data_IF_289373380767
#
_entry.id   IF_289373380767
#
_cell.length_a   1.000
_cell.length_b   1.000
_cell.length_c   1.000
_cell.angle_alpha   90.00
_cell.angle_beta   90.00
_cell.angle_gamma   90.00
#
_symmetry.space_group_name_H-M   'P 1'
#
loop_
_entity.id
_entity.type
_entity.pdbx_description
1 polymer ?
#
# COMPACT_ATOMS: atom_id res chain seq x y z
N UNK A 1 8.47 18.12 7.03
CA UNK A 1 9.19 17.75 8.72
C UNK A 1 10.60 17.87 8.20
N UNK A 2 11.35 17.01 7.52
CA UNK A 2 12.60 17.17 6.84
C UNK A 2 13.08 18.26 7.04
N UNK A 3 12.79 19.63 6.51
CA UNK A 3 13.14 20.94 6.31
C UNK A 3 12.82 21.78 7.76
N UNK A 4 12.50 21.03 9.22
CA UNK A 4 12.10 21.47 10.40
C UNK A 4 12.94 21.01 11.32
N UNK A 5 13.38 20.68 10.93
CA UNK A 5 14.44 20.07 12.22
C UNK A 5 16.00 19.58 11.46
N UNK A 6 16.79 19.62 12.37
CA UNK A 6 18.41 19.85 12.20
C UNK A 6 18.82 18.33 11.52
N UNK A 7 19.61 18.50 10.59
CA UNK A 7 20.46 17.01 9.37
C UNK A 7 20.22 16.02 10.48
N UNK A 8 20.52 15.82 11.60
CA UNK A 8 20.75 15.07 12.89
C UNK A 8 19.26 14.32 12.82
N UNK A 9 18.58 14.84 12.83
CA UNK A 9 16.91 14.49 13.60
C UNK A 9 16.33 13.82 12.76
N UNK A 10 16.89 14.41 11.72
CA UNK A 10 15.63 14.52 10.57
C UNK A 10 14.92 12.70 10.07
N UNK A 11 15.89 11.78 9.84
CA UNK A 11 15.46 10.39 10.23
C UNK A 11 14.54 10.32 11.08
N UNK A 12 14.67 10.87 12.50
CA UNK A 12 13.78 10.17 13.84
C UNK A 12 12.46 11.00 13.73
N UNK A 13 12.30 12.28 12.98
CA UNK A 13 11.29 13.11 12.91
C UNK A 13 10.39 12.51 11.80
N UNK A 14 10.95 12.19 10.79
CA UNK A 14 10.54 11.55 9.62
C UNK A 14 9.90 10.25 10.10
N UNK A 15 10.57 9.40 10.87
CA UNK A 15 9.67 7.76 11.10
C UNK A 15 8.90 8.25 12.39
N UNK A 16 8.59 9.07 13.22
CA UNK A 16 7.52 9.65 14.22
C UNK A 16 6.29 9.54 13.32
N UNK A 17 6.33 10.73 12.13
CA UNK A 17 5.37 10.92 10.92
C UNK A 17 4.66 9.78 10.56
N UNK A 18 5.58 8.72 10.34
CA UNK A 18 5.16 7.51 9.51
C UNK A 18 4.83 6.40 10.93
N UNK A 19 4.85 6.85 12.09
CA UNK A 19 4.02 6.16 13.38
C UNK A 19 2.57 6.57 12.88
N UNK A 20 2.23 7.58 12.51
CA UNK A 20 0.65 7.96 12.44
C UNK A 20 0.21 7.00 11.37
N UNK A 21 0.86 6.77 10.32
CA UNK A 21 0.28 6.12 9.13
C UNK A 21 0.14 4.45 9.92
N UNK A 22 0.94 3.67 10.67
CA UNK A 22 1.06 2.72 11.35
C UNK A 22 -0.23 2.98 12.49
N UNK A 23 -0.15 3.67 13.17
CA UNK A 23 -1.65 3.84 13.86
C UNK A 23 -3.15 3.70 13.05
N UNK A 24 -3.22 4.40 11.80
CA UNK A 24 -4.06 4.51 10.84
C UNK A 24 -4.81 3.55 10.65
N UNK A 25 -3.08 2.62 9.98
CA UNK A 25 -3.47 1.49 9.73
C UNK A 25 -4.19 0.35 10.61
N UNK A 26 -3.84 0.36 12.12
CA UNK A 26 -3.90 -1.04 12.58
C UNK A 26 -5.17 -0.39 13.10
N UNK A 27 -5.82 0.76 13.66
CA UNK A 27 -6.71 1.10 14.67
C UNK A 27 -8.00 2.00 14.09
N UNK A 28 -7.27 2.64 12.42
CA UNK A 28 -8.28 3.54 11.99
C UNK A 28 -9.55 2.97 10.85
N UNK A 29 -8.93 1.74 10.18
CA UNK A 29 -9.85 0.25 9.37
C UNK A 29 -10.46 0.10 10.34
N UNK A 30 -10.19 -1.15 11.11
CA UNK A 30 -10.91 -2.06 12.10
C UNK A 30 -12.22 -0.72 12.84
N UNK A 31 -11.83 0.59 13.28
CA UNK A 31 -12.84 1.69 13.45
C UNK A 31 -13.37 1.72 12.54
N UNK A 32 -13.32 2.13 11.76
CA UNK A 32 -14.13 2.53 10.42
C UNK A 32 -14.99 1.42 9.77
N UNK A 33 -14.74 0.03 9.65
CA UNK A 33 -15.22 -1.30 9.74
C UNK A 33 -16.67 -0.88 10.55
N UNK A 34 -16.25 -1.09 12.16
CA UNK A 34 -16.96 -0.98 12.93
C UNK A 34 -17.99 0.12 13.00
N UNK A 35 -17.93 1.22 13.01
CA UNK A 35 -18.65 2.43 13.13
C UNK A 35 -19.66 2.49 11.67
N UNK A 36 -18.78 2.12 10.60
CA UNK A 36 -19.54 1.66 9.23
C UNK A 36 -20.47 0.44 8.98
N UNK A 37 -20.44 -0.24 10.30
CA UNK A 37 -21.30 -1.43 9.94
C UNK A 37 -22.29 -1.43 11.09
N UNK A 38 -22.58 -0.78 11.81
CA UNK A 38 -22.93 -0.79 13.47
C UNK A 38 -24.09 0.86 12.92
N UNK A 39 -23.62 2.03 12.62
CA UNK A 39 -23.70 3.61 12.88
C UNK A 39 -24.42 3.35 11.24
N UNK A 40 -23.84 3.01 10.56
CA UNK A 40 -23.80 3.22 8.78
C UNK A 40 -22.68 4.47 8.56
N UNK A 41 -22.42 3.99 6.94
CA UNK A 41 -20.90 4.68 6.43
C UNK A 41 -21.36 5.95 6.53
N UNK A 42 -22.61 6.73 6.42
CA UNK A 42 -22.54 8.49 7.04
C UNK A 42 -22.10 8.55 8.20
N UNK A 43 -22.02 7.46 9.21
CA UNK A 43 -21.50 7.97 10.51
C UNK A 43 -19.50 7.64 10.58
N UNK A 44 -19.56 6.92 9.93
CA UNK A 44 -18.18 6.85 9.60
C UNK A 44 -17.13 7.97 8.59
N UNK A 45 -17.39 8.26 7.45
CA UNK A 45 -17.45 9.67 6.61
C UNK A 45 -17.58 10.72 7.60
N UNK A 46 -18.33 10.72 8.80
CA UNK A 46 -18.67 12.21 9.44
C UNK A 46 -17.32 11.95 10.41
N UNK A 47 -16.78 10.88 11.25
CA UNK A 47 -16.14 10.62 11.86
C UNK A 47 -14.73 10.69 11.23
N UNK A 48 -14.64 10.33 10.05
CA UNK A 48 -13.02 10.90 9.25
C UNK A 48 -12.74 12.41 9.11
N UNK A 49 -13.87 12.83 8.20
CA UNK A 49 -14.41 14.51 7.96
C UNK A 49 -13.73 15.11 9.64
N UNK A 50 -14.32 14.99 10.67
CA UNK A 50 -14.19 15.47 12.54
C UNK A 50 -12.50 15.46 12.48
N UNK A 51 -12.04 14.52 12.02
CA UNK A 51 -10.83 13.77 12.31
C UNK A 51 -9.74 14.85 11.60
N UNK A 52 -10.29 14.85 9.97
CA UNK A 52 -9.68 15.80 9.07
C UNK A 52 -9.51 17.03 9.33
N UNK A 53 -10.65 17.53 9.71
CA UNK A 53 -10.85 18.91 10.13
C UNK A 53 -9.71 19.43 11.51
N UNK A 54 -10.32 18.27 12.66
CA UNK A 54 -9.25 18.62 13.70
C UNK A 54 -7.73 18.31 13.19
N UNK A 55 -7.61 17.77 12.82
CA UNK A 55 -5.91 17.69 12.11
C UNK A 55 -5.43 18.46 11.44
N UNK A 56 -6.10 19.35 10.47
CA UNK A 56 -6.18 20.47 9.53
C UNK A 56 -5.97 21.88 10.55
N UNK A 57 -6.69 21.79 11.53
CA UNK A 57 -6.76 23.22 12.56
C UNK A 57 -5.46 22.82 13.06
N UNK A 58 -5.34 21.85 13.75
CA UNK A 58 -3.63 21.44 14.30
C UNK A 58 -2.44 21.87 13.87
N UNK A 59 -2.50 21.29 12.37
CA UNK A 59 -1.29 21.87 11.61
C UNK A 59 -1.29 23.23 10.74
N UNK A 60 -2.41 24.21 10.90
CA UNK A 60 -2.55 25.22 11.13
C UNK A 60 -1.73 26.14 12.04
N UNK A 61 -2.24 25.66 12.90
CA UNK A 61 -1.90 26.25 14.17
C UNK A 61 -0.34 25.81 14.74
N UNK A 62 -0.07 25.13 14.29
CA UNK A 62 1.72 24.48 14.62
C UNK A 62 2.34 24.65 13.89
N UNK A 63 2.39 24.69 12.45
CA UNK A 63 3.15 24.82 11.36
C UNK A 63 3.83 26.03 11.26
N UNK A 64 5.29 26.20 11.38
CA UNK A 64 5.90 27.83 11.36
C UNK A 64 5.78 28.25 9.90
N UNK A 65 5.31 29.51 9.45
CA UNK A 65 5.33 30.18 8.48
C UNK A 65 6.97 30.30 7.50
N UNK A 66 6.83 30.27 6.49
CA UNK A 66 7.69 30.53 5.65
C UNK A 66 8.65 29.25 4.79
N UNK A 67 8.63 27.79 5.41
CA UNK A 67 8.42 26.63 5.05
C UNK A 67 8.01 26.38 3.89
N UNK A 68 9.19 26.53 3.00
CA UNK A 68 8.99 26.55 1.23
C UNK A 68 10.45 25.35 0.58
N UNK A 69 9.27 23.61 0.56
CA UNK A 69 9.98 22.95 -0.05
C UNK A 69 10.35 23.25 -1.51
N UNK A 70 11.25 22.85 -1.48
CA UNK A 70 12.00 23.04 -3.44
C UNK A 70 11.02 22.59 -4.29
N UNK A 71 10.14 23.07 -5.26
CA UNK A 71 9.39 22.59 -6.25
C UNK A 71 10.14 22.00 -7.07
N UNK A 72 9.13 21.06 -7.45
CA UNK A 72 9.60 19.72 -8.39
C UNK A 72 9.46 20.79 -9.92
N UNK A 73 10.47 21.09 -10.66
CA UNK A 73 10.97 21.36 -11.88
C UNK A 73 10.17 20.93 -13.08
N UNK A 74 9.75 21.40 -14.40
CA UNK A 74 9.59 20.59 -15.43
C UNK A 74 10.94 19.79 -15.85
N UNK A 75 11.76 20.13 -15.84
CA UNK A 75 12.96 19.51 -15.99
C UNK A 75 12.91 17.98 -14.82
N UNK A 76 13.04 17.83 -13.95
CA UNK A 76 13.09 16.51 -13.19
C UNK A 76 11.96 15.78 -13.62
N UNK A 77 10.80 16.29 -14.00
CA UNK A 77 9.50 15.51 -14.57
C UNK A 77 9.67 15.10 -15.88
N UNK A 78 10.28 15.52 -16.60
CA UNK A 78 10.59 14.89 -17.91
C UNK A 78 11.98 14.22 -18.03
N UNK A 79 12.77 14.58 -17.11
CA UNK A 79 13.87 13.09 -16.99
C UNK A 79 13.52 12.27 -16.16
N UNK A 80 12.45 12.29 -15.23
CA UNK A 80 12.08 11.44 -14.59
C UNK A 80 11.17 10.10 -15.67
N UNK A 81 10.28 10.89 -16.29
CA UNK A 81 9.18 10.18 -17.29
C UNK A 81 10.15 9.81 -18.47
N UNK A 82 11.18 9.81 -18.74
CA UNK A 82 11.74 9.76 -19.51
C UNK A 82 12.84 7.74 -19.36
N UNK A 83 12.97 8.03 -17.82
CA UNK A 83 13.58 7.14 -17.03
C UNK A 83 12.87 6.02 -17.35
N UNK A 84 13.34 4.91 -18.11
CA UNK A 84 13.03 3.48 -18.19
C UNK A 84 12.99 2.64 -17.30
N UNK A 85 13.68 2.94 -16.35
CA UNK A 85 14.24 1.95 -15.54
C UNK A 85 12.58 3.03 -14.34
N UNK A 86 12.73 4.00 -13.97
CA UNK A 86 11.54 4.65 -13.31
C UNK A 86 10.27 4.32 -13.68
N UNK A 87 10.23 4.29 -15.21
CA UNK A 87 8.59 3.91 -15.37
C UNK A 87 8.16 2.10 -15.44
N UNK A 88 9.03 1.37 -15.27
CA UNK A 88 9.13 0.14 -14.75
C UNK A 88 9.28 -0.37 -13.42
N UNK A 89 9.55 0.86 -12.68
CA UNK A 89 8.81 0.18 -11.28
C UNK A 89 7.65 1.15 -10.83
N UNK A 90 7.25 2.20 -11.51
CA UNK A 90 5.98 2.58 -11.28
C UNK A 90 4.85 1.70 -11.99
N UNK A 91 5.30 1.06 -13.21
CA UNK A 91 4.43 -0.35 -13.19
C UNK A 91 4.01 -1.20 -12.38
N UNK A 92 5.46 -1.36 -12.16
CA UNK A 92 5.14 -2.37 -11.24
C UNK A 92 4.15 -2.16 -9.71
N UNK A 93 4.29 -1.03 -9.57
CA UNK A 93 3.44 -0.23 -8.41
C UNK A 93 2.24 -0.37 -8.95
N UNK A 94 1.54 0.42 -10.13
CA UNK A 94 0.29 0.28 -10.83
C UNK A 94 -0.26 -1.18 -10.64
N UNK A 95 0.69 -2.62 -10.84
CA UNK A 95 0.15 -3.62 -11.31
C UNK A 95 -0.15 -4.82 -10.39
N UNK A 96 0.66 -4.27 -9.06
CA UNK A 96 0.89 -5.14 -7.63
C UNK A 96 -0.51 -4.26 -6.88
N UNK A 97 -0.68 -2.95 -7.20
CA UNK A 97 -1.66 -2.32 -6.14
C UNK A 97 -3.15 -2.59 -6.75
N UNK A 98 -3.00 -2.48 -8.32
CA UNK A 98 -4.48 -3.00 -9.06
C UNK A 98 -4.41 -4.82 -8.32
N UNK A 99 -3.68 -5.63 -8.32
CA UNK A 99 -4.11 -6.97 -8.40
C UNK A 99 -4.29 -7.31 -7.05
N UNK A 100 -4.04 -6.54 -6.21
CA UNK A 100 -4.18 -6.66 -4.32
C UNK A 100 -5.33 -5.82 -4.36
N UNK A 101 -5.82 -4.66 -5.10
CA UNK A 101 -7.32 -3.69 -4.52
C UNK A 101 -8.42 -4.82 -5.52
N UNK A 102 -8.29 -5.55 -6.13
CA UNK A 102 -9.36 -5.92 -6.94
C UNK A 102 -10.36 -6.76 -5.72
N UNK A 103 -9.40 -7.12 -4.83
CA UNK A 103 -10.49 -8.02 -3.85
C UNK A 103 -10.58 -7.02 -2.18
N UNK A 104 -9.09 -6.71 -2.29
CA UNK A 104 -9.37 -5.38 -0.90
C UNK A 104 -10.69 -4.67 -0.96
N UNK A 105 -10.80 -4.12 -1.77
CA UNK A 105 -11.94 -2.81 -2.12
C UNK A 105 -13.28 -3.25 -1.58
N UNK A 106 -13.31 -5.25 -2.40
CA UNK A 106 -14.67 -5.39 -1.24
C UNK A 106 -14.40 -6.93 -0.32
N UNK A 107 -13.89 -6.40 0.19
CA UNK A 107 -12.95 -7.72 1.50
C UNK A 107 -14.14 -7.49 2.26
N UNK A 108 -15.25 -7.05 2.39
CA UNK A 108 -16.23 -6.65 3.90
C UNK A 108 -17.13 -7.55 2.71
N UNK A 109 -17.96 -7.51 1.72
CA UNK A 109 -19.09 -7.71 1.34
C UNK A 109 -18.48 -9.35 0.69
N UNK A 110 -17.03 -9.29 0.15
CA UNK A 110 -16.87 -11.16 -0.01
C UNK A 110 -17.02 -11.77 1.22
N UNK A 111 -16.46 -11.36 2.50
CA UNK A 111 -16.33 -12.43 3.86
C UNK A 111 -18.05 -12.19 4.32
N UNK A 112 -18.79 -11.29 4.11
CA UNK A 112 -20.54 -10.94 4.22
C UNK A 112 -20.69 -12.10 3.56
N UNK A 113 -20.58 -12.06 2.49
CA UNK A 113 -21.10 -13.51 1.77
C UNK A 113 -20.62 -14.55 1.90
N UNK A 114 -18.96 -15.09 1.67
CA UNK A 114 -19.08 -16.35 2.15
C UNK A 114 -19.35 -17.02 3.50
N UNK A 115 -19.64 -16.04 4.53
CA UNK A 115 -19.07 -16.96 6.13
C UNK A 115 -19.81 -16.22 6.72
N UNK A 116 -20.65 -15.24 6.62
CA UNK A 116 -21.74 -14.44 7.14
C UNK A 116 -21.22 -13.25 8.56
N UNK A 117 -20.13 -12.92 8.05
CA UNK A 117 -18.91 -11.88 9.08
C UNK A 117 -19.86 -11.29 9.56
N UNK A 118 -20.58 -10.94 11.04
CA UNK A 118 -20.53 -9.67 11.68
C UNK A 118 -19.62 -8.65 11.70
N UNK A 119 -19.80 -6.95 11.53
CA UNK A 119 -19.30 -6.17 11.48
C UNK A 119 -18.46 -5.78 13.09
N UNK A 120 -18.25 -7.09 13.71
CA UNK A 120 -17.54 -7.05 15.34
C UNK A 120 -16.15 -7.95 14.62
N UNK A 121 -16.63 -8.95 14.45
CA UNK A 121 -15.35 -9.75 13.49
C UNK A 121 -14.74 -8.95 12.50
N UNK A 122 -15.53 -8.41 11.53
CA UNK A 122 -14.64 -7.75 10.48
C UNK A 122 -13.80 -6.71 11.02
N UNK A 123 -14.21 -5.84 12.09
CA UNK A 123 -13.06 -5.47 12.85
C UNK A 123 -12.10 -5.66 13.19
N UNK A 124 -12.05 -7.21 13.87
CA UNK A 124 -11.20 -7.76 14.18
C UNK A 124 -10.07 -8.31 13.47
N UNK A 125 -10.59 -8.77 12.41
CA UNK A 125 -9.80 -9.14 10.98
C UNK A 125 -9.02 -8.25 10.07
N UNK A 126 -9.77 -7.24 10.42
CA UNK A 126 -8.94 -5.79 10.13
C UNK A 126 -7.95 -5.57 10.85
N UNK A 127 -8.08 -5.51 12.34
CA UNK A 127 -7.20 -5.51 13.02
C UNK A 127 -6.05 -6.17 12.93
N UNK A 128 -5.92 -7.36 12.96
CA UNK A 128 -5.18 -8.27 12.63
C UNK A 128 -4.24 -8.10 11.59
N UNK A 129 -5.10 -7.90 10.32
CA UNK A 129 -4.25 -7.45 9.07
C UNK A 129 -3.45 -6.27 8.94
N UNK A 130 -3.90 -5.10 9.72
CA UNK A 130 -3.40 -4.53 9.86
C UNK A 130 -1.95 -4.48 10.68
N UNK A 131 -1.95 -5.29 12.15
CA UNK A 131 -1.14 -5.83 13.17
C UNK A 131 0.24 -6.50 12.43
N UNK A 132 -0.32 -7.40 11.54
CA UNK A 132 0.57 -8.26 10.46
C UNK A 132 1.35 -7.71 9.25
N UNK A 133 0.42 -6.33 8.94
CA UNK A 133 1.11 -5.34 8.21
C UNK A 133 2.19 -4.71 8.62
N UNK A 134 2.22 -4.15 10.01
CA UNK A 134 2.93 -3.46 10.53
C UNK A 134 4.35 -4.44 10.74
N UNK A 135 4.16 -5.59 11.66
CA UNK A 135 5.31 -6.57 11.38
C UNK A 135 6.08 -6.84 10.77
N UNK A 136 5.41 -7.26 9.20
CA UNK A 136 5.86 -6.92 7.81
C UNK A 136 6.97 -6.10 7.45
N UNK A 137 5.84 -4.66 7.77
CA UNK A 137 6.69 -3.45 7.25
C UNK A 137 8.30 -3.38 8.23
N UNK A 138 8.08 -3.66 9.47
CA UNK A 138 9.01 -3.44 10.31
C UNK A 138 10.47 -4.38 9.98
N UNK A 139 9.59 -5.78 9.96
CA UNK A 139 10.89 -6.83 9.76
C UNK A 139 11.53 -6.75 8.24
N UNK A 140 10.61 -6.09 7.19
CA UNK A 140 11.30 -5.49 5.69
C UNK A 140 12.44 -4.85 6.02
N UNK A 141 12.05 -3.42 6.69
CA UNK A 141 12.71 -2.15 6.96
C UNK A 141 14.28 -2.58 7.97
N UNK A 142 14.46 -3.58 8.57
CA UNK A 142 15.86 -4.26 9.51
C UNK A 142 16.42 -5.33 8.00
N UNK A 143 15.62 -5.53 6.94
CA UNK A 143 16.61 -6.53 6.36
C UNK A 143 16.61 -5.61 4.69
N UNK A 144 15.62 -4.69 4.92
CA UNK A 144 16.08 -4.27 3.34
C UNK A 144 17.50 -4.06 2.92
N UNK A 145 18.49 -3.71 3.50
CA UNK A 145 19.51 -3.06 3.50
C UNK A 145 20.54 -4.72 3.01
N UNK A 146 20.42 -5.54 3.56
CA UNK A 146 20.94 -7.02 3.12
C UNK A 146 20.02 -7.78 2.12
N UNK A 147 19.07 -7.40 1.79
CA UNK A 147 18.38 -8.38 0.86
C UNK A 147 18.47 -7.29 -0.53
N UNK A 148 18.33 -6.51 -0.16
CA UNK A 148 18.56 -5.15 -1.67
C UNK A 148 16.64 -4.86 -1.63
N UNK A 149 16.45 -3.76 -2.23
CA UNK A 149 15.26 -3.33 -2.73
C UNK A 149 14.26 -3.92 -3.43
N UNK A 150 14.99 -4.32 -4.77
CA UNK A 150 14.08 -5.02 -5.62
C UNK A 150 13.69 -6.17 -5.48
N UNK A 151 14.66 -7.13 -4.48
CA UNK A 151 13.93 -8.40 -3.66
C UNK A 151 13.40 -8.22 -3.09
N UNK A 152 13.14 -7.22 -2.07
CA UNK A 152 12.26 -7.05 -1.22
C UNK A 152 11.00 -6.56 -1.74
N UNK A 153 10.72 -5.84 -2.88
CA UNK A 153 9.36 -5.60 -3.46
C UNK A 153 9.00 -7.27 -4.00
N UNK A 154 10.15 -7.63 -4.69
CA UNK A 154 9.36 -8.90 -5.04
C UNK A 154 9.20 -10.16 -4.03
N UNK A 155 9.67 -10.17 -3.06
CA UNK A 155 8.91 -10.89 -1.69
C UNK A 155 8.16 -10.70 -1.13
N UNK A 156 7.74 -9.21 -0.90
CA UNK A 156 6.59 -8.49 -0.74
C UNK A 156 5.21 -8.96 -1.23
N UNK A 157 5.47 -8.72 -3.11
CA UNK A 157 4.57 -9.01 -4.00
C UNK A 157 3.89 -10.55 -3.68
N UNK A 158 5.19 -11.67 -3.99
CA UNK A 158 4.65 -13.04 -3.86
C UNK A 158 4.26 -13.45 -2.65
N UNK A 159 4.31 -12.58 -0.90
CA UNK A 159 3.86 -13.08 -0.21
C UNK A 159 2.49 -12.82 -0.36
N UNK A 160 1.78 -11.32 -1.00
CA UNK A 160 0.34 -11.45 -1.13
C UNK A 160 -0.33 -12.58 -2.26
N UNK A 161 0.53 -12.93 -3.50
CA UNK A 161 0.56 -13.61 -4.69
C UNK A 161 0.15 -15.06 -3.89
N UNK A 162 0.52 -15.57 -2.87
CA UNK A 162 0.36 -16.56 -2.05
C UNK A 162 -0.81 -16.42 -1.07
N UNK A 163 -0.93 -15.59 -0.51
CA UNK A 163 -2.39 -15.52 -0.01
C UNK A 163 -3.59 -15.80 -0.88
N UNK A 164 -3.30 -14.92 -2.03
CA UNK A 164 -4.92 -14.70 -2.91
C UNK A 164 -4.44 -15.90 -3.80
N UNK A 165 -3.60 -17.01 -3.66
CA UNK A 165 -3.52 -18.54 -3.99
C UNK A 165 -4.30 -19.50 -2.83
N UNK A 166 -4.19 -19.26 -1.98
CA UNK A 166 -4.73 -19.91 -0.89
C UNK A 166 -6.32 -19.16 -0.59
N UNK A 167 -6.47 -18.09 -0.78
CA UNK A 167 -7.75 -17.20 -0.44
C UNK A 167 -8.91 -18.53 -0.12
N UNK A 168 -9.22 -19.19 -0.91
CA UNK A 168 -10.54 -19.75 -1.08
C UNK A 168 -10.40 -20.83 0.22
N UNK A 169 -9.30 -21.46 0.86
CA UNK A 169 -9.50 -21.87 2.09
C UNK A 169 -10.09 -21.01 3.09
N UNK A 170 -9.99 -20.00 3.21
CA UNK A 170 -10.93 -18.75 4.16
C UNK A 170 -12.30 -18.90 4.75
N UNK A 171 -12.54 -20.35 4.73
CA UNK A 171 -14.04 -21.14 4.86
C UNK A 171 -14.85 -20.32 6.44
N UNK A 172 -13.84 -19.55 7.22
CA UNK A 172 -14.47 -19.57 8.40
C UNK A 172 -13.12 -18.55 9.09
N UNK A 173 -13.71 -17.41 10.14
CA UNK A 173 -12.79 -16.31 10.38
C UNK A 173 -11.77 -16.86 11.26
N UNK A 174 -11.37 -18.02 11.55
CA UNK A 174 -10.50 -18.34 12.03
C UNK A 174 -9.07 -18.67 10.70
N UNK A 175 -9.64 -19.47 9.45
CA UNK A 175 -9.30 -19.45 8.65
C UNK A 175 -8.77 -18.16 7.54
N UNK A 176 -9.59 -17.39 6.97
CA UNK A 176 -9.56 -16.01 6.68
C UNK A 176 -8.35 -15.32 7.50
N UNK A 177 -8.50 -15.04 9.12
CA UNK A 177 -7.20 -14.43 9.56
C UNK A 177 -5.93 -14.99 9.25
N UNK A 178 -5.95 -16.47 9.42
CA UNK A 178 -4.04 -17.30 8.99
C UNK A 178 -4.43 -17.06 6.82
N UNK A 179 -5.31 -17.45 6.24
CA UNK A 179 -4.93 -17.06 4.59
C UNK A 179 -4.93 -15.69 4.54
N UNK A 180 -4.91 -14.66 5.48
CA UNK A 180 -4.96 -12.87 5.26
C UNK A 180 -3.67 -12.51 5.68
N UNK A 181 -2.70 -13.45 6.58
CA UNK A 181 -1.32 -13.21 7.08
C UNK A 181 -0.30 -12.65 5.94
N UNK A 182 -0.16 -13.51 4.62
CA UNK A 182 1.21 -13.37 4.07
C UNK A 182 0.95 -12.40 3.38
N UNK A 183 -0.63 -11.90 2.91
CA UNK A 183 -1.23 -10.92 2.11
C UNK A 183 -0.72 -8.99 3.16
N UNK A 184 -1.08 -9.66 4.52
CA UNK A 184 -0.63 -8.76 5.29
C UNK A 184 0.43 -7.98 5.21
N UNK A 185 1.42 -8.88 5.73
CA UNK A 185 3.13 -9.20 5.95
C UNK A 185 3.66 -8.11 4.39
N UNK A 186 2.92 -8.67 3.12
CA UNK A 186 3.52 -8.34 1.81
C UNK A 186 2.99 -6.79 1.42
N UNK A 187 1.85 -6.08 1.87
CA UNK A 187 0.86 -5.25 1.86
C UNK A 187 2.43 -3.71 2.06
N UNK A 188 2.06 -3.67 2.51
CA UNK A 188 2.97 -2.13 3.70
C UNK A 188 4.24 -1.96 3.32
N UNK A 189 5.25 -4.07 3.20
CA UNK A 189 6.47 -3.97 3.30
C UNK A 189 7.21 -3.60 1.52
N UNK A 190 5.90 -3.72 0.98
CA UNK A 190 6.13 -3.90 -0.89
C UNK A 190 6.11 -2.59 -1.09
N UNK A 191 5.26 -1.48 -0.42
CA UNK A 191 5.10 0.14 -0.61
C UNK A 191 6.56 0.41 -0.06
N UNK A 192 6.99 0.47 0.87
CA UNK A 192 8.14 0.84 1.39
C UNK A 192 9.58 0.39 0.70
N UNK A 193 9.58 -0.97 0.61
CA UNK A 193 10.55 -1.59 -0.01
C UNK A 193 10.38 -1.03 -2.10
N UNK A 194 9.59 -0.63 -2.71
CA UNK A 194 9.25 0.23 -3.64
C UNK A 194 10.15 2.03 -3.82
N UNK A 195 9.53 2.47 -2.38
CA UNK A 195 9.92 3.55 -2.68
C UNK A 195 11.49 4.04 -2.32
N UNK A 196 12.14 2.82 -1.46
CA UNK A 196 13.59 2.38 -1.91
C UNK A 196 14.22 2.38 -2.57
N UNK A 197 13.80 1.49 -3.54
CA UNK A 197 14.17 0.96 -4.94
C UNK A 197 14.07 2.19 -6.06
N UNK A 198 13.04 2.96 -5.95
CA UNK A 198 13.12 4.43 -6.90
C UNK A 198 14.18 5.17 -6.53
N UNK A 199 14.22 6.11 -5.12
CA UNK A 199 15.61 6.36 -4.34
C UNK A 199 16.98 6.04 -4.74
N UNK A 200 16.57 4.64 -4.46
CA UNK A 200 18.15 3.72 -5.20
C UNK A 200 18.93 3.74 -6.77
N UNK A 201 17.84 3.77 -7.57
CA UNK A 201 17.87 3.92 -9.18
C UNK A 201 17.98 5.60 -9.23
N UNK A 202 17.74 6.43 -8.62
CA UNK A 202 17.77 7.74 -9.07
C UNK A 202 17.74 8.75 -7.86
N UNK A 203 18.53 8.91 -6.85
CA UNK A 203 18.49 9.70 -5.92
C UNK A 203 18.47 10.86 -5.99
N UNK A 204 18.64 11.89 -6.80
CA UNK A 204 18.50 13.13 -7.77
C UNK A 204 17.09 13.55 -7.91
N UNK A 205 16.58 12.23 -8.43
CA UNK A 205 15.00 12.28 -9.10
C UNK A 205 14.44 11.56 -7.87
N UNK A 206 14.11 11.55 -6.82
CA UNK A 206 13.43 10.70 -5.48
C UNK A 206 12.31 11.14 -5.78
N UNK A 207 12.56 12.85 -5.41
CA UNK A 207 11.08 13.68 -5.05
C UNK A 207 10.00 13.12 -5.87
N UNK A 208 10.30 12.94 -7.43
CA UNK A 208 9.43 13.44 -8.74
C UNK A 208 8.99 11.95 -8.61
N UNK A 209 9.85 11.07 -8.74
CA UNK A 209 9.68 9.41 -8.80
C UNK A 209 8.98 8.84 -7.53
N UNK A 210 8.77 9.42 -5.91
CA UNK A 210 7.80 8.98 -5.06
C UNK A 210 7.20 9.25 -5.26
N UNK A 211 6.90 11.06 -5.70
CA UNK A 211 5.56 11.29 -5.88
C UNK A 211 4.68 10.94 -7.25
N UNK A 212 5.33 10.57 -8.31
CA UNK A 212 4.80 9.64 -9.06
C UNK A 212 4.70 8.24 -8.74
N UNK A 213 5.54 7.37 -7.76
CA UNK A 213 5.12 6.23 -7.31
C UNK A 213 3.46 6.35 -6.32
N UNK A 214 3.47 7.20 -5.48
CA UNK A 214 2.16 7.38 -4.83
C UNK A 214 0.86 7.76 -5.91
N UNK A 215 0.95 8.79 -6.95
CA UNK A 215 0.16 8.34 -8.10
C UNK A 215 -0.35 7.37 -8.71
N UNK A 216 0.85 6.66 -8.78
CA UNK A 216 0.85 5.23 -9.57
C UNK A 216 -0.16 4.42 -8.63
N UNK A 217 -0.27 4.03 -7.36
CA UNK A 217 -0.93 3.27 -6.34
C UNK A 217 -2.20 3.64 -6.18
N UNK A 218 -2.16 5.06 -6.01
CA UNK A 218 -3.86 5.47 -6.37
C UNK A 218 -4.36 4.85 -7.75
N UNK A 219 -3.79 4.99 -8.79
CA UNK A 219 -4.18 4.40 -9.80
C UNK A 219 -4.60 2.89 -10.18
N UNK A 220 -2.97 2.51 -9.47
CA UNK A 220 -3.43 0.88 -9.45
C UNK A 220 -4.74 0.52 -8.34
N UNK A 221 -5.05 1.04 -7.61
CA UNK A 221 -6.20 1.20 -6.51
C UNK A 221 -7.22 1.34 -7.21
N UNK A 222 -7.74 2.35 -7.55
CA UNK A 222 -8.75 2.65 -9.03
C UNK A 222 -8.86 1.35 -9.65
N UNK A 223 -8.06 1.11 -10.70
CA UNK A 223 -8.53 0.19 -11.26
C UNK A 223 -8.19 -1.06 -10.84
N UNK A 224 -7.81 -1.63 -9.52
CA UNK A 224 -8.01 -2.97 -9.59
C UNK A 224 -9.53 -2.98 -8.61
N UNK A 225 -10.16 -2.11 -7.89
CA UNK A 225 -11.49 -1.85 -7.70
C UNK A 225 -12.78 -1.60 -8.80
N UNK A 226 -12.23 -0.57 -9.77
CA UNK A 226 -13.22 -1.38 -10.85
C UNK A 226 -13.20 -2.19 -11.71
N UNK A 227 -12.15 -2.95 -11.92
CA UNK A 227 -12.17 -4.59 -11.89
C UNK A 227 -12.93 -5.64 -11.09
N UNK A 228 -12.63 -5.25 -10.02
CA UNK A 228 -13.33 -6.34 -9.20
C UNK A 228 -15.00 -5.81 -9.06
N UNK A 229 -15.30 -4.63 -8.86
CA UNK A 229 -16.50 -4.37 -9.18
C UNK A 229 -17.43 -4.65 -10.52
N UNK A 230 -16.75 -4.81 -11.65
CA UNK A 230 -17.24 -5.59 -12.81
C UNK A 230 -17.61 -6.99 -12.84
N UNK A 231 -16.58 -7.32 -11.84
CA UNK A 231 -16.55 -9.43 -11.36
C UNK A 231 -17.53 -9.48 -11.08
N UNK A 232 -17.60 -8.57 -10.03
CA UNK A 232 -18.76 -9.06 -9.24
C UNK A 232 -20.26 -8.13 -9.64
N UNK A 233 -20.02 -6.90 -10.68
CA UNK A 233 -21.73 -7.23 -11.26
C UNK A 233 -21.78 -8.43 -12.74
N UNK A 234 -20.73 -8.85 -12.58
CA UNK A 234 -21.61 -10.46 -13.45
C UNK A 234 -21.91 -11.92 -12.68
N UNK A 235 -22.05 -11.43 -11.56
CA UNK A 235 -21.67 -12.75 -10.21
C UNK A 235 -20.74 -13.51 -10.03
N UNK A 236 -19.05 -12.88 -10.15
CA UNK A 236 -18.20 -13.67 -10.29
C UNK A 236 -16.89 -13.10 -9.35
N UNK A 237 -17.86 -13.18 -8.34
CA UNK A 237 -16.75 -13.04 -6.77
C UNK A 237 -16.14 -14.04 -6.03
N UNK A 238 -16.27 -14.83 -6.61
CA UNK A 238 -15.72 -16.24 -6.83
C UNK A 238 -13.99 -15.91 -7.35
N UNK A 239 -14.14 -14.90 -8.63
CA UNK A 239 -13.20 -14.72 -9.22
C UNK A 239 -11.53 -13.06 -8.56
N UNK A 240 -12.53 -12.91 -7.59
CA UNK A 240 -11.84 -11.52 -7.42
C UNK A 240 -10.51 -11.68 -6.94
N UNK A 241 -10.27 -12.83 -6.12
CA UNK A 241 -8.88 -13.72 -5.54
C UNK A 241 -7.72 -13.99 -6.60
N UNK A 242 -8.78 -14.67 -7.93
CA UNK A 242 -7.70 -15.11 -8.85
C UNK A 242 -7.57 -14.20 -10.11
N UNK A 243 -8.06 -13.56 -10.33
CA UNK A 243 -8.11 -11.77 -10.87
C UNK A 243 -7.12 -10.62 -10.09
N UNK A 244 -7.08 -10.86 -9.01
CA UNK A 244 -5.97 -10.17 -8.29
C UNK A 244 -4.76 -10.77 -8.15
N UNK A 245 -4.48 -12.08 -7.93
CA UNK A 245 -3.36 -13.04 -7.84
C UNK A 245 -2.91 -13.04 -9.23
N UNK A 246 -3.66 -12.87 -10.91
CA UNK A 246 -3.01 -12.82 -12.48
C UNK A 246 -1.88 -11.55 -11.83
N UNK A 247 -3.01 -10.30 -11.31
CA UNK A 247 -2.15 -8.94 -11.26
C UNK A 247 -0.92 -9.22 -10.38
N UNK A 248 -0.46 -9.40 -9.77
CA UNK A 248 0.41 -10.18 -8.52
C UNK A 248 1.38 -10.17 -9.31
N UNK A 249 1.13 -11.70 -10.16
CA UNK A 249 2.15 -12.65 -10.65
C UNK A 249 2.72 -11.74 -12.18
N UNK A 250 1.79 -10.49 -12.50
CA UNK A 250 2.35 -9.96 -13.85
C UNK A 250 3.20 -8.62 -13.09
N UNK A 251 2.74 -8.07 -11.54
CA UNK A 251 4.03 -7.71 -11.28
C UNK A 251 5.18 -8.00 -10.93
N UNK A 252 5.19 -9.16 -10.53
CA UNK A 252 6.85 -10.11 -10.32
C UNK A 252 7.53 -10.45 -11.25
N UNK A 253 6.72 -10.28 -12.64
CA UNK A 253 7.15 -11.18 -14.03
C UNK A 253 7.68 -9.36 -14.61
N UNK A 254 7.20 -8.32 -14.39
CA UNK A 254 7.56 -6.95 -14.81
C UNK A 254 8.53 -6.18 -13.71
N UNK A 255 8.38 -6.78 -12.42
CA UNK A 255 9.66 -6.50 -11.27
C UNK A 255 10.82 -7.52 -11.72
N UNK A 256 10.60 -8.31 -11.99
CA UNK A 256 12.11 -9.51 -12.72
C UNK A 256 12.88 -8.93 -13.69
N UNK A 257 11.88 -8.55 -14.47
CA UNK A 257 12.29 -7.82 -16.11
C UNK A 257 13.06 -6.83 -15.79
N UNK A 258 12.65 -5.71 -14.67
CA UNK A 258 13.13 -4.42 -14.85
C UNK A 258 14.53 -4.10 -13.86
N UNK A 259 14.37 -5.72 -12.80
CA UNK A 259 16.09 -5.74 -12.37
C UNK A 259 16.78 -5.74 -13.13
N UNK A 260 16.39 -7.39 -13.86
CA UNK A 260 17.55 -7.67 -15.37
C UNK A 260 18.38 -6.49 -16.25
N UNK A 261 17.43 -6.10 -16.67
CA UNK A 261 17.78 -4.51 -17.29
C UNK A 261 18.91 -3.74 -16.78
N UNK A 262 18.47 -3.62 -15.09
CA UNK A 262 19.30 -2.69 -14.55
C UNK A 262 21.25 -3.50 -14.50
N UNK A 263 21.02 -4.70 -14.46
CA UNK A 263 22.28 -5.77 -14.58
C UNK A 263 23.29 -5.51 -15.71
N UNK A 264 22.64 -5.23 -16.55
CA UNK A 264 23.34 -5.24 -18.08
C UNK A 264 23.67 -3.63 -18.63
N UNK A 265 23.81 -2.73 -17.42
CA UNK A 265 23.91 -1.17 -17.85
C UNK A 265 25.05 -1.24 -17.07
N UNK A 266 25.71 -1.78 -15.79
CA UNK A 266 26.95 -1.67 -15.16
C UNK A 266 27.68 -2.74 -15.50
N UNK A 267 27.99 -3.18 -16.57
CA UNK A 267 29.13 -3.23 -17.08
C UNK A 267 29.85 -2.91 -18.69
#
# INVERSE_FOLDING_TARGET
>A
VGLLVPPDQRGRAITFVFLGWSVASVLGMPLGAFVGGTLGWRAAFGLIGLLSFASAFWVWRTLPDGVKPPALSAAMWRETLRSRALMLCVLVTVLYSAGQFVLFSYFAPYYKHKIGITPGELSLLFMWFGAFGFIGNMVMSRHIDRIGSSRAVMIGIALMAVSLLVWPLGTNLALAALVSIPWALGCFSSNSAQQARLVAIAPALASASIALNSSAMYAGQAIGAASGGWLIGLDAMDMLHWAGFTGLVLAIAVSAWATSQQGTHRH
#
